data_IF_961421157925
#
_entry.id   IF_961421157925
#
_cell.length_a   1.000
_cell.length_b   1.000
_cell.length_c   1.000
_cell.angle_alpha   90.00
_cell.angle_beta   90.00
_cell.angle_gamma   90.00
#
_symmetry.space_group_name_H-M   'P 1'
#
loop_
_entity.id
_entity.type
_entity.pdbx_description
1 polymer ?
#
# COMPACT_ATOMS: atom_id res chain seq x y z
N UNK A 1 -11.09 -20.20 -4.73
CA UNK A 1 -11.48 -19.66 -3.51
C UNK A 1 -10.17 -19.05 -2.83
N UNK A 2 -11.11 -18.02 -2.57
CA UNK A 2 -9.61 -16.94 -1.46
C UNK A 2 -9.07 -17.94 -0.48
N UNK A 3 -7.64 -17.76 0.05
CA UNK A 3 -6.84 -17.97 0.54
C UNK A 3 -6.77 -17.12 1.86
N UNK A 4 -7.57 -17.19 2.95
CA UNK A 4 -7.89 -16.86 3.90
C UNK A 4 -6.85 -16.74 4.74
N UNK A 5 -5.69 -17.32 4.90
CA UNK A 5 -4.63 -17.12 5.61
C UNK A 5 -3.68 -16.10 5.05
N UNK A 6 -3.33 -16.47 3.82
CA UNK A 6 -2.68 -15.69 2.88
C UNK A 6 -3.18 -13.72 3.21
N UNK A 7 -4.74 -13.65 2.83
CA UNK A 7 -5.15 -12.51 3.24
C UNK A 7 -4.98 -11.97 4.55
N UNK A 8 -5.08 -12.93 5.68
CA UNK A 8 -5.13 -12.44 7.09
C UNK A 8 -3.16 -12.01 7.55
N UNK A 9 -2.80 -12.49 6.86
CA UNK A 9 -1.17 -12.50 6.77
C UNK A 9 -1.37 -10.89 5.83
N UNK A 10 -1.32 -10.95 5.15
CA UNK A 10 -1.21 -9.68 4.10
C UNK A 10 -1.91 -8.00 4.52
N UNK A 11 -3.35 -8.15 5.64
CA UNK A 11 -3.39 -7.32 6.18
C UNK A 11 -2.71 -7.12 7.49
N UNK A 12 -2.22 -8.18 8.01
CA UNK A 12 -1.54 -7.78 9.20
C UNK A 12 0.30 -7.03 9.09
N UNK A 13 0.24 -7.70 8.05
CA UNK A 13 1.72 -6.79 7.86
C UNK A 13 1.34 -5.08 7.07
N UNK A 14 0.43 -4.66 6.36
CA UNK A 14 -0.12 -3.69 6.08
C UNK A 14 -0.64 -2.71 7.55
N UNK A 15 -0.87 -3.66 8.55
CA UNK A 15 -1.47 -3.00 9.88
C UNK A 15 -0.99 -3.03 10.59
N UNK A 16 0.82 -3.42 10.91
CA UNK A 16 1.60 -3.25 10.94
C UNK A 16 2.98 -2.31 11.04
N UNK A 17 2.78 -2.27 9.81
CA UNK A 17 3.16 -1.31 8.67
C UNK A 17 2.80 0.23 8.86
N UNK A 18 1.74 0.10 8.82
CA UNK A 18 0.86 1.10 9.13
C UNK A 18 1.09 2.22 11.07
N UNK A 19 1.01 1.04 11.32
CA UNK A 19 1.31 1.63 12.89
C UNK A 19 2.82 2.04 13.27
N UNK A 20 3.43 1.41 12.39
CA UNK A 20 5.30 1.76 12.66
C UNK A 20 5.27 3.21 11.97
N UNK A 21 4.56 3.46 10.82
CA UNK A 21 4.88 4.58 9.61
C UNK A 21 3.89 5.63 11.08
N UNK A 22 2.81 5.52 11.22
CA UNK A 22 2.22 6.76 12.20
C UNK A 22 2.91 6.77 13.09
N UNK A 23 4.17 6.35 13.72
CA UNK A 23 4.80 6.86 14.61
C UNK A 23 5.92 7.58 14.39
N UNK A 24 6.35 7.65 13.22
CA UNK A 24 7.88 8.01 12.29
C UNK A 24 6.57 9.96 11.43
N UNK A 25 5.66 9.55 11.11
CA UNK A 25 4.72 10.56 10.99
C UNK A 25 4.60 12.02 11.83
N UNK A 26 5.21 11.30 13.31
CA UNK A 26 5.22 12.43 14.51
C UNK A 26 6.34 13.20 14.19
N UNK A 27 7.62 12.71 13.52
CA UNK A 27 8.99 13.26 13.63
C UNK A 27 8.90 14.62 13.16
N UNK A 28 9.52 15.79 13.04
CA UNK A 28 9.51 17.20 12.10
C UNK A 28 10.18 16.73 11.10
N UNK A 29 10.15 17.48 9.74
CA UNK A 29 10.92 17.19 9.24
C UNK A 29 12.17 17.57 9.36
N UNK A 30 12.82 18.47 10.32
CA UNK A 30 14.33 18.62 10.80
C UNK A 30 14.82 17.72 11.34
N UNK A 31 14.60 17.39 11.57
CA UNK A 31 14.94 16.11 12.64
C UNK A 31 14.58 14.93 12.17
N UNK A 32 14.12 14.46 11.35
CA UNK A 32 13.85 13.12 9.95
C UNK A 32 14.91 13.50 9.52
N UNK A 33 15.17 14.64 8.83
CA UNK A 33 16.26 14.55 7.79
C UNK A 33 17.84 14.53 8.26
N UNK A 34 17.94 14.58 9.75
CA UNK A 34 19.37 13.74 10.11
C UNK A 34 19.10 12.58 10.43
N UNK A 35 17.81 12.02 10.58
CA UNK A 35 17.98 10.43 11.41
C UNK A 35 17.68 9.64 10.09
N UNK A 36 18.93 8.70 9.92
CA UNK A 36 19.14 8.23 8.64
C UNK A 36 18.03 6.57 9.18
N UNK A 37 18.55 6.95 10.50
CA UNK A 37 17.87 5.51 11.02
C UNK A 37 15.73 5.29 10.97
N UNK A 38 15.59 6.54 10.81
CA UNK A 38 14.21 6.71 11.10
C UNK A 38 13.91 6.47 9.12
N UNK A 39 14.53 7.18 8.80
CA UNK A 39 14.09 6.97 7.14
C UNK A 39 14.35 5.48 6.95
N UNK A 40 15.75 4.95 6.98
CA UNK A 40 15.42 3.65 6.62
C UNK A 40 14.07 2.56 7.20
N UNK A 41 13.93 3.05 8.22
CA UNK A 41 12.61 2.23 8.87
C UNK A 41 11.61 2.79 8.06
N UNK A 42 11.31 3.79 7.92
CA UNK A 42 10.03 4.59 7.12
C UNK A 42 9.89 4.03 5.32
N UNK A 43 11.25 3.86 4.70
CA UNK A 43 11.44 3.56 3.67
C UNK A 43 10.58 1.98 3.47
N UNK A 44 11.54 1.15 4.49
CA UNK A 44 11.46 -0.29 4.70
C UNK A 44 10.10 -0.88 4.90
N UNK A 45 9.34 -0.01 5.80
CA UNK A 45 8.40 -0.41 6.27
C UNK A 45 7.08 0.06 4.85
N UNK A 46 7.40 1.37 4.19
CA UNK A 46 6.43 1.44 3.28
C UNK A 46 6.53 0.41 2.36
N UNK A 47 7.57 0.22 2.01
CA UNK A 47 7.74 -0.70 0.79
C UNK A 47 7.27 -2.22 1.07
N UNK A 48 7.20 -2.71 2.75
CA UNK A 48 6.04 -3.90 2.93
C UNK A 48 5.29 -3.38 2.95
N UNK A 49 4.60 -2.54 3.22
CA UNK A 49 2.99 -2.17 3.13
C UNK A 49 2.30 -2.47 1.92
N UNK A 50 3.35 -1.65 0.98
CA UNK A 50 2.75 -1.47 -0.42
C UNK A 50 2.93 -2.48 -0.99
N UNK A 51 4.03 -3.58 -0.87
CA UNK A 51 4.13 -5.29 -1.66
C UNK A 51 3.06 -6.22 -1.03
N UNK A 52 2.82 -6.13 0.08
CA UNK A 52 1.46 -6.57 0.85
C UNK A 52 0.04 -6.46 0.06
N UNK A 53 0.18 -4.82 0.06
CA UNK A 53 -1.16 -4.04 -0.35
C UNK A 53 -1.51 -5.19 -1.92
N UNK A 54 -0.01 -4.70 -2.96
CA UNK A 54 -0.89 -5.49 -3.97
C UNK A 54 -0.77 -6.60 -3.75
N UNK A 55 0.25 -7.63 -3.42
CA UNK A 55 -0.01 -9.08 -3.52
C UNK A 55 -1.24 -9.43 -3.38
N UNK A 56 -2.14 -8.76 -1.93
CA UNK A 56 -3.81 -9.08 -1.61
C UNK A 56 -4.39 -8.35 -2.74
N UNK A 57 -4.19 -7.36 -3.21
CA UNK A 57 -5.20 -7.06 -4.51
C UNK A 57 -5.23 -8.40 -5.64
N UNK A 58 -3.95 -8.31 -5.82
CA UNK A 58 -3.39 -9.25 -6.85
C UNK A 58 -4.49 -10.59 -6.62
N UNK A 59 -3.97 -11.05 -5.03
CA UNK A 59 -4.66 -12.50 -4.90
C UNK A 59 -6.45 -12.43 -4.74
N UNK A 60 -6.77 -11.24 -4.44
CA UNK A 60 -8.61 -10.72 -4.96
C UNK A 60 -8.75 -11.26 -6.05
N UNK A 61 -7.96 -10.34 -7.12
CA UNK A 61 -8.22 -10.51 -8.67
C UNK A 61 -8.41 -11.85 -9.12
N UNK A 62 -7.22 -12.16 -8.97
CA UNK A 62 -6.84 -14.33 -9.40
C UNK A 62 -8.22 -14.95 -9.18
N UNK A 63 -8.31 -14.84 -7.73
CA UNK A 63 -9.48 -15.72 -7.31
C UNK A 63 -10.40 -15.01 -7.51
N UNK A 64 -11.19 -14.42 -7.90
CA UNK A 64 -12.49 -13.83 -8.11
C UNK A 64 -12.75 -14.28 -9.49
N UNK A 65 -11.56 -14.48 -10.50
CA UNK A 65 -11.87 -14.82 -11.67
C UNK A 65 -11.74 -13.54 -12.55
N UNK A 66 -10.94 -12.29 -12.45
CA UNK A 66 -10.99 -11.19 -13.00
C UNK A 66 -9.44 -11.19 -13.90
N UNK A 67 -9.20 -11.95 -13.76
CA UNK A 67 -7.89 -12.20 -14.33
C UNK A 67 -6.84 -11.88 -13.65
N UNK A 68 -5.32 -11.77 -14.61
CA UNK A 68 -3.92 -11.99 -13.87
C UNK A 68 -3.39 -10.41 -14.34
N UNK A 69 -3.30 -9.40 -13.18
CA UNK A 69 -2.51 -8.80 -13.61
C UNK A 69 -1.20 -8.62 -14.13
N UNK A 70 -1.29 -7.59 -14.80
CA UNK A 70 0.54 -7.66 -15.69
C UNK A 70 1.25 -7.13 -14.71
N UNK A 71 1.15 -5.68 -13.88
CA UNK A 71 1.63 -4.88 -12.71
C UNK A 71 1.09 -4.76 -12.11
N UNK A 72 2.08 -3.68 -11.08
CA UNK A 72 0.93 -3.41 -9.98
C UNK A 72 -0.35 -2.12 -10.54
N UNK A 73 0.29 -0.84 -11.29
CA UNK A 73 -0.59 -0.28 -12.12
C UNK A 73 -1.75 -1.20 -12.43
N UNK A 74 -1.97 -2.24 -12.82
CA UNK A 74 -2.76 -2.89 -13.38
C UNK A 74 -3.81 -3.67 -12.12
N UNK A 75 -3.18 -3.76 -11.32
CA UNK A 75 -3.56 -4.29 -9.73
C UNK A 75 -4.85 -2.77 -9.70
N UNK A 76 -4.42 -2.17 -9.38
CA UNK A 76 -5.78 -0.62 -9.07
C UNK A 76 -6.64 -0.77 -10.11
N UNK A 77 -6.14 -0.73 -11.46
CA UNK A 77 -7.08 -0.20 -12.32
C UNK A 77 -7.89 -1.53 -11.93
N UNK A 78 -7.80 -2.55 -12.37
CA UNK A 78 -8.42 -3.60 -12.09
C UNK A 78 -9.79 -3.56 -10.99
N UNK A 79 -8.74 -3.48 -9.90
CA UNK A 79 -9.83 -3.62 -8.43
C UNK A 79 -10.76 -2.27 -9.22
N UNK A 80 -10.65 -1.34 -9.77
CA UNK A 80 -11.63 -0.19 -10.11
C UNK A 80 -12.46 -0.88 -10.86
N UNK A 81 -12.50 -1.65 -11.92
CA UNK A 81 -13.20 -1.67 -12.93
C UNK A 81 -14.23 -2.89 -12.76
N UNK A 82 -13.47 -3.86 -11.44
CA UNK A 82 -14.57 -4.82 -10.69
C UNK A 82 -15.07 -4.15 -9.53
N UNK A 83 -15.29 -2.94 -9.42
CA UNK A 83 -16.27 -2.57 -8.58
C UNK A 83 -15.76 -2.89 -7.04
N UNK A 84 -14.64 -3.73 -6.91
CA UNK A 84 -13.92 -3.58 -5.53
C UNK A 84 -13.40 -2.58 -4.76
N UNK A 85 -12.85 -1.47 -5.83
CA UNK A 85 -12.80 -0.06 -5.00
C UNK A 85 -13.51 1.14 -5.79
N UNK A 86 -13.88 1.42 -4.84
CA UNK A 86 -14.53 2.93 -5.57
C UNK A 86 -13.62 3.81 -6.45
N UNK A 87 -14.07 4.31 -7.29
CA UNK A 87 -13.25 5.28 -8.70
C UNK A 87 -12.80 6.14 -8.24
N UNK A 88 -13.13 6.63 -7.11
CA UNK A 88 -12.13 8.00 -6.89
C UNK A 88 -11.43 7.40 -5.74
N UNK A 89 -11.65 6.34 -4.77
CA UNK A 89 -10.35 6.08 -4.44
C UNK A 89 -9.06 5.72 -5.03
N UNK A 90 -9.64 3.90 -5.96
CA UNK A 90 -8.51 4.29 -6.66
C UNK A 90 -7.80 5.09 -7.43
N UNK A 91 -8.20 5.90 -8.08
CA UNK A 91 -8.03 7.09 -8.95
C UNK A 91 -6.54 7.90 -7.78
N UNK A 92 -7.05 7.59 -6.12
CA UNK A 92 -6.29 8.51 -5.53
C UNK A 92 -4.83 7.65 -4.95
N UNK A 93 -4.89 6.67 -4.90
CA UNK A 93 -4.29 5.45 -4.45
C UNK A 93 -3.29 5.15 -6.11
N UNK A 94 -3.67 5.71 -7.31
CA UNK A 94 -3.04 5.35 -8.67
C UNK A 94 -1.45 5.46 -8.32
N UNK A 95 -1.02 6.83 -7.54
CA UNK A 95 0.20 6.82 -7.73
C UNK A 95 1.29 5.51 -7.20
N UNK A 96 0.54 5.08 -5.87
CA UNK A 96 1.22 3.96 -5.19
C UNK A 96 2.10 2.83 -5.38
N UNK A 97 1.48 2.63 -6.80
CA UNK A 97 2.62 1.63 -7.91
C UNK A 97 4.10 2.43 -8.42
N UNK A 98 4.26 3.84 -8.45
CA UNK A 98 5.09 4.48 -8.35
C UNK A 98 6.07 4.42 -7.39
N UNK A 99 5.36 4.41 -6.40
CA UNK A 99 6.40 4.77 -5.35
C UNK A 99 6.71 3.64 -4.62
N UNK A 100 6.67 1.95 -5.18
CA UNK A 100 6.67 0.51 -4.78
C UNK A 100 7.82 0.66 -6.03
N UNK A 101 8.17 0.91 -7.14
CA UNK A 101 8.95 1.09 -7.89
C UNK A 101 10.41 1.60 -7.47
N UNK A 102 10.21 3.20 -7.15
CA UNK A 102 11.13 3.89 -6.83
C UNK A 102 11.77 3.64 -5.61
N UNK A 103 11.04 2.76 -4.66
CA UNK A 103 11.60 2.85 -3.16
C UNK A 103 12.81 1.36 -3.77
N UNK A 104 12.37 0.33 -4.59
CA UNK A 104 13.50 -0.56 -4.91
C UNK A 104 14.83 -0.06 -5.95
N UNK A 105 14.47 0.51 -6.76
CA UNK A 105 15.09 1.20 -7.65
C UNK A 105 16.50 2.04 -7.30
N UNK A 106 17.59 2.20 -6.93
CA UNK A 106 18.29 2.99 -6.31
C UNK A 106 18.34 4.49 -7.18
N UNK A 107 18.28 4.34 -8.20
CA UNK A 107 18.04 5.23 -9.29
C UNK A 107 17.41 6.36 -9.49
N UNK A 108 15.75 5.54 -9.15
CA UNK A 108 14.42 6.45 -8.89
C UNK A 108 14.36 6.69 -7.25
N UNK A 109 15.51 6.61 -6.77
CA UNK A 109 14.83 7.24 -5.19
C UNK A 109 14.13 8.13 -4.58
N UNK A 110 13.16 7.83 -3.84
CA UNK A 110 11.97 8.65 -2.81
C UNK A 110 13.06 9.93 -2.34
N UNK A 111 12.84 10.90 -2.09
CA UNK A 111 13.77 11.75 -1.86
C UNK A 111 13.38 11.90 -0.15
N UNK A 112 14.06 12.30 0.90
CA UNK A 112 13.91 12.10 2.25
C UNK A 112 12.53 13.60 2.15
N UNK A 113 12.24 14.41 1.80
CA UNK A 113 11.51 15.30 1.86
C UNK A 113 10.11 14.71 1.42
N UNK A 114 10.17 13.61 0.15
CA UNK A 114 8.92 13.28 -0.60
C UNK A 114 8.48 12.06 0.57
N UNK A 115 9.22 11.31 0.79
CA UNK A 115 9.24 9.93 2.10
C UNK A 115 8.23 10.64 3.33
N UNK A 116 8.91 11.96 3.67
CA UNK A 116 8.31 12.85 5.06
C UNK A 116 6.80 12.99 4.53
N UNK A 117 6.35 13.67 3.49
CA UNK A 117 5.40 14.14 3.03
C UNK A 117 4.18 12.79 2.75
N UNK A 118 4.56 11.87 2.50
CA UNK A 118 4.01 10.16 2.63
C UNK A 118 3.41 9.97 3.58
N UNK A 119 4.35 10.30 4.33
CA UNK A 119 4.06 9.74 5.99
C UNK A 119 2.71 10.70 6.46
N UNK A 120 2.63 12.42 5.82
CA UNK A 120 1.82 13.50 6.64
C UNK A 120 0.38 12.80 5.92
N UNK A 121 0.60 12.59 4.43
CA UNK A 121 -0.65 12.30 3.38
C UNK A 121 -1.28 11.21 3.16
N UNK A 122 -0.67 10.05 3.46
CA UNK A 122 -0.64 9.10 2.46
C UNK A 122 -1.02 8.08 3.19
N UNK A 123 -0.60 7.96 4.61
CA UNK A 123 -0.74 6.67 5.57
C UNK A 123 -2.50 6.30 4.99
N UNK A 124 -3.19 6.90 5.81
CA UNK A 124 -4.60 7.09 5.60
C UNK A 124 -5.01 5.58 4.56
N UNK A 125 -4.44 6.20 3.52
CA UNK A 125 -4.65 5.15 2.07
C UNK A 125 -4.88 3.68 2.26
N UNK A 126 -3.90 3.45 3.27
CA UNK A 126 -3.69 2.23 3.44
C UNK A 126 -4.50 1.59 4.65
N UNK A 127 -4.90 2.36 5.35
CA UNK A 127 -6.05 1.62 6.21
C UNK A 127 -7.40 1.74 5.39
N UNK A 128 -7.73 2.97 4.32
CA UNK A 128 -9.00 2.14 4.09
C UNK A 128 -9.13 0.85 2.55
N UNK A 129 -7.85 0.80 1.75
CA UNK A 129 -7.55 -0.13 1.13
C UNK A 129 -7.69 -1.31 1.79
N UNK A 130 -7.74 -1.88 3.05
CA UNK A 130 -7.82 -2.54 4.05
C UNK A 130 -9.55 -2.77 4.23
N UNK A 131 -9.75 -1.47 4.42
CA UNK A 131 -11.31 -1.62 4.73
C UNK A 131 -12.60 -2.31 3.24
N UNK A 132 -11.83 -1.49 2.52
CA UNK A 132 -12.80 -1.80 1.33
C UNK A 132 -12.51 -3.20 1.06
N UNK A 133 -10.90 -3.71 0.99
CA UNK A 133 -11.26 -5.28 0.84
C UNK A 133 -11.77 -5.97 1.44
N UNK A 134 -11.94 -5.62 3.01
CA UNK A 134 -12.29 -6.53 3.84
C UNK A 134 -14.09 -6.26 3.75
N UNK A 135 -14.50 -5.38 3.47
CA UNK A 135 -15.87 -4.87 3.00
C UNK A 135 -16.59 -5.68 1.84
N UNK A 136 -15.34 -6.15 0.51
CA UNK A 136 -15.23 -6.77 -0.38
C UNK A 136 -15.57 -8.52 0.32
N UNK A 137 -14.89 -8.74 0.82
CA UNK A 137 -14.96 -10.15 1.36
C UNK A 137 -15.99 -10.84 1.87
N UNK A 138 -16.33 -9.96 3.04
CA UNK A 138 -17.35 -9.99 3.82
C UNK A 138 -18.92 -10.17 2.30
N UNK A 139 -19.13 -9.24 1.86
CA UNK A 139 -20.20 -9.58 0.64
C UNK A 139 -20.07 -10.44 -0.02
N UNK A 140 -19.04 -11.33 -0.12
CA UNK A 140 -19.27 -12.27 -1.09
C UNK A 140 -18.97 -13.84 -0.27
N UNK A 141 -19.86 -13.49 0.86
CA UNK A 141 -20.03 -15.05 1.52
C UNK A 141 -21.74 -15.58 0.66
#
# INVERSE_FOLDING_TARGET
MFNHQLIAEKLGIIHSSFNRLKKLAQVPIEEFQKNEDAQDIAENRLRKALEALFDLGRHILVKSGAGIPQDYRSVITMLKEKDILPADFANQIAGMAGYRNRLIHEYNKVTVQELHEILQTRLGDLELFCQYITKYLANKK
#
